data_IF_549652334323
#
_entry.id   IF_549652334323
#
_cell.length_a   1.000
_cell.length_b   1.000
_cell.length_c   1.000
_cell.angle_alpha   90.00
_cell.angle_beta   90.00
_cell.angle_gamma   90.00
#
_symmetry.space_group_name_H-M   'P 1'
#
loop_
_entity.id
_entity.type
_entity.pdbx_description
1 polymer ?
#
# COMPACT_ATOMS: atom_id res chain seq x y z
N UNK A 1 -12.35 -11.66 6.25
CA UNK A 1 -10.85 -11.32 5.47
C UNK A 1 -10.75 -10.24 5.41
N UNK A 2 -9.81 -9.93 5.89
CA UNK A 2 -9.21 -8.55 5.00
C UNK A 2 -9.50 -7.81 3.96
N UNK A 3 -10.05 -7.16 3.03
CA UNK A 3 -10.24 -6.78 1.66
C UNK A 3 -8.65 -6.25 1.39
N UNK A 4 -8.45 -5.21 2.11
CA UNK A 4 -6.99 -4.79 2.01
C UNK A 4 -6.10 -6.06 2.65
N UNK A 5 -4.43 -6.63 1.59
CA UNK A 5 -3.83 -7.09 1.90
C UNK A 5 -2.40 -6.37 2.21
N UNK A 6 -1.83 -6.51 3.44
CA UNK A 6 -0.90 -5.77 3.89
C UNK A 6 0.25 -6.22 2.99
N UNK A 7 0.97 -5.17 2.50
CA UNK A 7 2.39 -5.12 1.81
C UNK A 7 3.58 -4.78 2.62
N UNK A 8 4.13 -6.07 2.74
CA UNK A 8 5.70 -4.90 3.09
C UNK A 8 6.81 -5.48 1.57
N UNK A 9 7.45 -4.15 1.20
CA UNK A 9 7.98 -3.26 0.25
C UNK A 9 8.94 -3.49 0.49
N UNK A 10 9.68 -3.76 1.59
CA UNK A 10 11.09 -4.22 1.95
C UNK A 10 11.10 -5.81 2.02
N UNK A 11 10.66 -6.42 1.51
CA UNK A 11 10.47 -7.75 1.09
C UNK A 11 11.11 -7.94 -0.84
N UNK A 12 12.48 -8.55 -0.45
CA UNK A 12 13.37 -8.92 -1.93
C UNK A 12 12.47 -9.86 -2.51
N UNK A 13 11.40 -10.45 -2.23
CA UNK A 13 10.84 -11.58 -3.14
C UNK A 13 9.05 -11.40 -3.21
N UNK A 14 8.00 -11.01 -2.79
CA UNK A 14 7.24 -11.02 -2.50
C UNK A 14 6.24 -10.66 -3.94
N UNK A 15 6.71 -10.28 -5.00
CA UNK A 15 6.16 -9.33 -6.26
C UNK A 15 7.41 -9.67 -7.41
N UNK A 16 7.01 -9.69 -8.68
CA UNK A 16 8.01 -9.70 -9.86
C UNK A 16 8.68 -8.97 -9.54
N UNK A 17 9.94 -8.24 -9.82
CA UNK A 17 11.22 -8.40 -9.48
C UNK A 17 10.79 -6.54 -8.53
N UNK A 18 11.83 -6.90 -7.24
CA UNK A 18 11.44 -6.05 -6.15
C UNK A 18 10.90 -4.58 -6.21
N UNK A 19 9.94 -4.17 -5.77
CA UNK A 19 9.67 -2.98 -5.87
C UNK A 19 10.83 -1.61 -5.72
N UNK A 20 12.17 -1.94 -5.24
CA UNK A 20 13.27 -1.46 -4.82
C UNK A 20 14.28 -1.48 -6.38
N UNK A 21 14.17 -2.77 -7.20
CA UNK A 21 14.61 -2.65 -8.21
C UNK A 21 13.96 -1.74 -9.10
N UNK A 22 12.36 -1.32 -9.17
CA UNK A 22 11.78 -0.44 -10.04
C UNK A 22 11.88 1.02 -9.72
N UNK A 23 11.94 1.13 -8.80
CA UNK A 23 11.73 2.27 -7.48
C UNK A 23 13.06 3.42 -7.16
N UNK A 24 13.95 4.59 -7.57
CA UNK A 24 14.78 4.53 -7.28
C UNK A 24 14.34 5.46 -5.44
N UNK A 25 15.53 5.23 -4.90
CA UNK A 25 15.47 6.06 -3.48
C UNK A 25 14.39 7.45 -3.20
N UNK A 26 14.44 8.27 -4.45
CA UNK A 26 14.39 9.96 -4.42
C UNK A 26 13.01 9.75 -5.86
N UNK A 27 12.45 8.33 -5.24
CA UNK A 27 11.09 8.45 -6.59
C UNK A 27 10.06 8.76 -5.60
N UNK A 28 9.27 9.86 -6.23
CA UNK A 28 7.74 10.08 -5.62
C UNK A 28 6.77 9.27 -5.04
N UNK A 29 6.74 7.68 -5.50
CA UNK A 29 5.89 7.45 -5.52
C UNK A 29 6.51 6.56 -3.63
N UNK A 30 7.64 6.17 -3.11
CA UNK A 30 8.01 6.57 -2.09
C UNK A 30 7.44 7.85 -1.27
N UNK A 31 7.26 8.67 -1.02
CA UNK A 31 7.32 9.98 -0.36
C UNK A 31 5.23 9.68 -0.55
N UNK A 32 4.84 9.60 -1.82
CA UNK A 32 3.59 9.12 -1.77
C UNK A 32 2.57 7.89 -0.74
N UNK A 33 3.77 7.02 -0.42
CA UNK A 33 3.24 6.10 -0.02
C UNK A 33 3.43 6.49 1.90
N UNK A 34 4.56 6.84 2.00
CA UNK A 34 4.83 7.61 3.36
C UNK A 34 3.86 8.19 4.15
N UNK A 35 3.24 9.94 2.80
CA UNK A 35 2.37 10.69 3.40
C UNK A 35 0.91 9.63 3.43
N UNK A 36 0.32 8.76 2.66
CA UNK A 36 -0.71 8.08 3.05
C UNK A 36 -0.72 7.08 3.97
N UNK A 37 0.27 7.02 4.06
CA UNK A 37 0.67 5.60 5.96
C UNK A 37 0.16 6.61 6.97
N UNK A 38 0.57 7.78 7.07
CA UNK A 38 -0.12 9.07 8.00
C UNK A 38 -1.36 9.67 8.08
N UNK A 39 -2.56 8.68 6.79
CA UNK A 39 -4.19 8.93 6.71
C UNK A 39 -4.84 8.16 7.70
N UNK A 40 -5.76 8.77 8.35
CA UNK A 40 -7.16 8.22 8.26
C UNK A 40 -7.96 7.58 7.00
N UNK A 41 -7.30 6.05 6.68
CA UNK A 41 -8.32 5.55 6.46
C UNK A 41 -9.68 5.21 6.47
N UNK A 42 -9.80 5.00 7.60
CA UNK A 42 -11.39 4.52 8.29
C UNK A 42 -12.48 4.66 7.00
N UNK A 43 -12.66 5.61 6.70
CA UNK A 43 -13.62 5.72 5.81
C UNK A 43 -13.54 4.85 4.29
N UNK A 44 -12.77 4.96 3.61
CA UNK A 44 -11.96 3.97 2.59
C UNK A 44 -12.28 1.93 2.94
N UNK A 45 -11.72 1.91 3.99
CA UNK A 45 -12.26 0.42 5.10
C UNK A 45 -13.11 0.35 5.17
N UNK A 46 -14.32 1.07 5.50
CA UNK A 46 -15.40 1.20 5.73
C UNK A 46 -16.07 0.88 4.44
N UNK A 47 -15.75 1.81 3.45
CA UNK A 47 -16.41 1.56 1.68
C UNK A 47 -16.28 0.37 1.38
N UNK A 48 -15.38 -0.23 1.39
CA UNK A 48 -15.27 -1.85 1.37
C UNK A 48 -15.15 -2.58 2.00
N UNK A 49 -15.74 -2.23 3.48
CA UNK A 49 -16.05 -3.46 3.91
C UNK A 49 -17.13 -4.39 3.87
N UNK A 50 -18.15 -4.28 2.62
CA UNK A 50 -18.89 -4.97 1.99
C UNK A 50 -20.17 -5.14 2.73
N UNK A 51 -20.56 -3.68 3.41
CA UNK A 51 -21.66 -3.23 3.22
C UNK A 51 -22.05 -2.66 2.21
N UNK A 52 -22.72 -3.21 1.14
CA UNK A 52 -23.12 -2.64 0.03
C UNK A 52 -25.03 -2.65 0.70
N UNK A 53 -25.25 -1.01 -0.18
CA UNK A 53 -26.37 -0.79 -0.32
C UNK A 53 -27.58 -2.31 -0.63
#
# INVERSE_FOLDING_TARGET
MSRFRPIDREADYLLPPSVQDGLPESHLARYIVDVVEGLDRSELERAYAGRGS
#
